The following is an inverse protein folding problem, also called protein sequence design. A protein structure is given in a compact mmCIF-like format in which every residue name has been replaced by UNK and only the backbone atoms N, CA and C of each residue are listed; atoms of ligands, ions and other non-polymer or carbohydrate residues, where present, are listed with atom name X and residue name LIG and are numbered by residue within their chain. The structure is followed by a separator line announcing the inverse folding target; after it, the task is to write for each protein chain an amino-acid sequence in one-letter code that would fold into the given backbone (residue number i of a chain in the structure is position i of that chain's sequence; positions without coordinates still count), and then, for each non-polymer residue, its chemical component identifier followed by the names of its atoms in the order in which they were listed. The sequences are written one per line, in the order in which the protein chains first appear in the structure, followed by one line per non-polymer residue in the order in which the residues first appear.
data_IF_715494333652
#
_entry.id   IF_715494333652
#
_cell.length_a   1.000
_cell.length_b   1.000
_cell.length_c   1.000
_cell.angle_alpha   90.00
_cell.angle_beta   90.00
_cell.angle_gamma   90.00
#
_symmetry.space_group_name_H-M   'P 1'
#
loop_
_entity.id
_entity.type
_entity.pdbx_description
1 polymer ?
#
# COMPACT_ATOMS: atom_id res chain seq x y z
N UNK A 1 4.70 -22.32 -24.33
CA UNK A 1 6.34 -23.31 -24.05
C UNK A 1 6.06 -24.22 -23.40
N UNK A 2 6.78 -25.23 -23.78
CA UNK A 2 6.83 -26.68 -23.04
C UNK A 2 8.25 -26.98 -22.74
N UNK A 3 8.39 -27.53 -21.37
CA UNK A 3 9.68 -27.36 -20.83
C UNK A 3 10.54 -28.43 -21.40
N UNK A 4 11.44 -27.88 -21.98
CA UNK A 4 12.59 -29.05 -22.31
C UNK A 4 12.83 -30.30 -21.27
N UNK A 5 13.22 -31.62 -21.72
CA UNK A 5 13.14 -32.73 -21.33
C UNK A 5 14.32 -33.35 -20.79
N UNK A 6 15.08 -31.88 -20.03
CA UNK A 6 16.42 -32.34 -19.28
C UNK A 6 16.45 -32.15 -17.85
N UNK A 7 15.57 -32.90 -17.12
CA UNK A 7 15.86 -33.25 -15.49
C UNK A 7 16.25 -34.24 -15.36
N UNK A 8 17.76 -34.33 -15.33
CA UNK A 8 18.20 -35.91 -14.72
C UNK A 8 18.25 -35.88 -13.07
N UNK A 9 17.52 -36.33 -12.72
CA UNK A 9 17.61 -36.63 -11.29
C UNK A 9 18.34 -37.44 -11.07
N UNK A 10 19.76 -37.01 -10.59
CA UNK A 10 20.41 -38.58 -10.39
C UNK A 10 20.12 -38.97 -8.99
N UNK A 11 19.57 -40.14 -8.64
CA UNK A 11 19.62 -40.93 -8.06
C UNK A 11 20.75 -41.14 -7.12
N UNK A 12 21.29 -40.70 -6.34
CA UNK A 12 22.41 -41.38 -5.75
C UNK A 12 21.82 -42.42 -4.96
N UNK A 13 22.18 -43.90 -5.16
CA UNK A 13 22.07 -44.96 -4.49
C UNK A 13 22.26 -44.96 -2.81
N UNK A 14 22.07 -45.51 -2.08
CA UNK A 14 21.71 -45.41 -0.65
C UNK A 14 22.75 -45.68 0.02
N UNK A 15 23.51 -44.91 0.48
CA UNK A 15 25.30 -44.82 1.26
C UNK A 15 24.86 -43.86 1.84
N UNK A 16 24.92 -44.31 3.56
CA UNK A 16 25.24 -43.77 4.57
C UNK A 16 24.90 -42.52 4.91
N UNK A 17 24.79 -41.70 5.82
CA UNK A 17 24.46 -40.81 7.04
C UNK A 17 24.90 -39.56 6.81
N UNK A 18 23.90 -38.47 6.17
CA UNK A 18 24.31 -37.02 6.23
C UNK A 18 22.95 -36.11 5.41
N UNK A 19 21.98 -35.73 6.30
CA UNK A 19 21.04 -35.16 6.00
C UNK A 19 21.29 -34.09 5.12
N UNK A 20 21.83 -33.63 4.44
CA UNK A 20 21.45 -32.97 3.17
C UNK A 20 20.99 -32.91 2.39
N UNK A 21 19.55 -32.02 1.95
CA UNK A 21 18.46 -31.51 0.94
C UNK A 21 19.20 -32.00 -0.17
N UNK A 22 18.75 -32.41 -1.08
CA UNK A 22 19.18 -32.28 -2.46
C UNK A 22 19.30 -31.09 -3.34
N UNK A 23 20.82 -30.40 -3.15
CA UNK A 23 20.82 -29.22 -3.73
C UNK A 23 20.58 -29.37 -5.16
N UNK A 24 19.58 -28.70 -5.59
CA UNK A 24 18.98 -28.20 -6.55
C UNK A 24 19.74 -27.19 -7.68
N UNK A 25 20.97 -27.76 -8.12
CA UNK A 25 21.45 -27.14 -9.06
C UNK A 25 21.74 -27.48 -10.42
N UNK A 26 20.59 -26.38 -10.92
CA UNK A 26 20.82 -26.06 -12.80
C UNK A 26 21.04 -24.57 -13.32
N UNK A 27 21.26 -24.91 -14.62
CA UNK A 27 21.48 -23.39 -15.08
C UNK A 27 20.56 -22.94 -15.17
N UNK A 28 18.82 -23.40 -15.04
CA UNK A 28 17.72 -22.41 -14.62
C UNK A 28 17.42 -21.94 -13.31
N UNK A 29 18.10 -22.95 -12.20
CA UNK A 29 18.24 -22.39 -10.99
C UNK A 29 19.11 -21.55 -10.31
N UNK A 30 20.17 -21.10 -10.90
CA UNK A 30 21.19 -20.16 -10.91
C UNK A 30 20.41 -18.79 -11.34
N UNK A 31 19.87 -18.99 -12.97
CA UNK A 31 19.53 -17.84 -13.51
C UNK A 31 17.95 -17.21 -12.42
N UNK A 32 17.34 -18.03 -12.39
CA UNK A 32 16.08 -18.09 -10.94
C UNK A 32 16.62 -17.25 -9.77
N UNK A 33 17.69 -17.64 -9.28
CA UNK A 33 18.53 -17.07 -8.02
C UNK A 33 18.93 -15.54 -8.32
N UNK A 34 19.35 -15.70 -9.39
CA UNK A 34 20.06 -14.19 -10.27
C UNK A 34 19.17 -13.56 -10.32
N UNK A 35 18.08 -13.78 -11.15
CA UNK A 35 17.12 -13.03 -11.52
C UNK A 35 15.99 -12.68 -10.75
N UNK A 36 16.00 -13.27 -9.95
CA UNK A 36 14.60 -13.60 -8.91
C UNK A 36 14.96 -12.97 -7.33
N UNK A 37 16.11 -14.04 -7.05
CA UNK A 37 16.17 -13.73 -5.74
C UNK A 37 16.24 -12.10 -4.84
N UNK A 38 16.77 -11.17 -5.76
CA UNK A 38 16.93 -9.35 -5.47
C UNK A 38 15.32 -9.46 -5.79
N UNK A 39 14.60 -8.93 -6.87
CA UNK A 39 13.32 -9.18 -7.09
C UNK A 39 12.11 -9.72 -5.88
N UNK A 40 12.51 -10.80 -4.83
CA UNK A 40 11.85 -12.08 -4.37
C UNK A 40 12.24 -11.24 -2.39
N UNK A 41 13.38 -10.79 -2.65
CA UNK A 41 13.97 -10.26 -1.33
C UNK A 41 13.06 -8.48 -1.31
N UNK A 42 12.92 -7.80 -2.55
CA UNK A 42 12.74 -6.21 -2.53
C UNK A 42 11.00 -6.55 -2.14
N UNK A 43 10.12 -7.63 -2.94
CA UNK A 43 8.85 -7.56 -2.93
C UNK A 43 8.24 -7.76 -1.25
N UNK A 44 8.93 -8.72 -1.25
CA UNK A 44 8.85 -9.59 0.79
C UNK A 44 9.40 -7.65 1.66
N UNK A 45 10.35 -7.33 1.34
CA UNK A 45 10.49 -5.91 2.06
C UNK A 45 9.36 -5.11 1.57
N UNK A 46 8.99 -4.63 0.65
CA UNK A 46 8.16 -3.86 0.50
C UNK A 46 6.37 -4.20 0.99
N UNK A 47 6.06 -5.80 0.72
CA UNK A 47 4.99 -6.35 2.02
C UNK A 47 5.15 -6.16 3.25
N UNK A 48 6.40 -6.60 3.43
CA UNK A 48 6.45 -6.47 5.02
C UNK A 48 6.87 -4.94 5.86
N UNK A 49 6.88 -3.28 4.67
CA UNK A 49 6.82 -2.52 5.14
C UNK A 49 5.42 -1.89 5.08
N UNK A 50 4.61 -2.22 4.14
CA UNK A 50 3.35 -2.30 3.92
C UNK A 50 2.38 -2.75 4.47
N UNK A 51 2.83 -3.80 5.58
CA UNK A 51 2.46 -4.25 6.41
C UNK A 51 2.94 -4.13 8.12
N UNK A 52 4.02 -3.67 8.14
CA UNK A 52 4.36 -3.16 9.65
C UNK A 52 3.94 -1.32 9.82
N UNK A 53 3.94 -0.28 8.27
CA UNK A 53 3.58 0.66 8.36
C UNK A 53 1.66 0.76 8.66
N UNK A 54 1.25 -0.18 8.15
CA UNK A 54 -0.75 -0.05 8.74
C UNK A 54 -0.35 -0.90 9.95
N UNK A 55 0.35 -1.65 9.99
CA UNK A 55 0.42 -2.26 12.10
C UNK A 55 0.30 -1.53 12.91
N UNK A 56 1.42 -0.36 12.70
CA UNK A 56 2.20 1.13 13.67
C UNK A 56 0.82 1.32 13.46
N UNK A 57 0.05 2.18 12.72
CA UNK A 57 -0.65 3.20 12.27
C UNK A 57 -1.94 3.10 13.37
N UNK A 58 -2.46 1.19 13.28
CA UNK A 58 -3.27 0.80 14.06
C UNK A 58 -2.58 0.92 15.90
N UNK A 59 -1.75 0.20 16.11
CA UNK A 59 -1.12 0.11 17.49
C UNK A 59 -0.53 1.48 18.20
N UNK A 60 -0.70 2.64 17.25
CA UNK A 60 -0.32 3.64 18.31
C UNK A 60 -1.38 4.66 18.40
N UNK A 61 -2.36 4.48 18.47
CA UNK A 61 -3.99 4.87 18.34
C UNK A 61 -4.17 3.97 19.96
N UNK A 62 -3.64 4.10 21.30
CA UNK A 62 -3.61 3.76 22.45
C UNK A 62 -4.16 5.00 23.48
N UNK A 63 -3.56 5.50 23.45
CA UNK A 63 -3.59 7.15 24.13
C UNK A 63 -3.43 8.22 23.07
N UNK A 64 -3.77 9.50 23.67
CA UNK A 64 -3.48 10.69 23.54
C UNK A 64 -2.12 10.89 23.34
N UNK A 65 -1.09 10.52 24.06
CA UNK A 65 0.05 10.73 24.27
C UNK A 65 0.99 9.95 23.22
N UNK A 66 0.59 8.86 22.71
CA UNK A 66 1.03 7.63 21.47
C UNK A 66 0.50 8.25 20.44
N UNK A 67 -0.70 8.57 20.44
CA UNK A 67 -1.22 9.62 19.03
C UNK A 67 -0.33 10.47 18.71
N UNK A 68 0.20 11.46 19.75
CA UNK A 68 0.91 13.11 19.74
C UNK A 68 1.91 12.50 19.16
N UNK A 69 3.01 11.36 20.03
CA UNK A 69 4.24 10.85 19.28
C UNK A 69 4.15 10.18 18.33
N UNK A 70 3.26 9.43 17.53
CA UNK A 70 3.57 9.29 16.25
C UNK A 70 2.97 10.24 15.09
N UNK A 71 2.26 10.96 15.36
CA UNK A 71 2.11 12.32 14.28
C UNK A 71 3.62 13.42 14.63
N UNK A 72 4.17 13.27 15.78
CA UNK A 72 5.15 14.34 15.48
C UNK A 72 6.23 13.55 15.33
N UNK A 73 6.65 12.02 15.24
CA UNK A 73 7.83 11.23 14.52
C UNK A 73 7.69 11.49 12.78
N UNK A 74 6.00 11.01 12.91
CA UNK A 74 5.90 11.01 11.49
C UNK A 74 5.99 12.59 10.84
N UNK A 75 5.45 13.44 11.18
CA UNK A 75 6.04 15.07 10.86
C UNK A 75 7.83 15.12 10.66
N UNK A 76 8.09 14.95 11.47
CA UNK A 76 9.77 15.20 11.24
C UNK A 76 10.17 14.33 10.02
N UNK A 77 9.70 12.84 10.07
CA UNK A 77 9.72 12.18 8.97
C UNK A 77 9.66 12.47 7.68
N UNK A 78 8.82 13.07 7.55
CA UNK A 78 8.06 13.54 6.07
C UNK A 78 9.06 15.17 5.84
N UNK A 79 8.88 15.85 6.78
CA UNK A 79 9.80 16.56 6.75
C UNK A 79 11.71 16.44 6.02
N UNK A 80 11.79 15.17 6.60
CA UNK A 80 13.39 14.68 6.04
C UNK A 80 12.68 14.11 4.74
N UNK A 81 11.67 13.33 4.41
CA UNK A 81 11.21 12.77 3.27
C UNK A 81 11.18 13.78 2.08
N UNK A 82 10.54 15.20 2.41
CA UNK A 82 10.91 16.51 1.41
C UNK A 82 11.86 16.95 0.91
N UNK A 83 13.14 16.77 1.83
CA UNK A 83 14.37 17.10 1.55
C UNK A 83 14.70 16.00 0.55
N UNK A 84 14.82 14.51 0.98
CA UNK A 84 14.83 13.31 0.33
C UNK A 84 14.65 13.56 -1.55
N UNK A 85 13.15 14.11 -1.66
CA UNK A 85 12.81 14.27 -2.64
C UNK A 85 13.42 15.35 -3.51
N UNK A 86 13.56 16.37 -2.73
CA UNK A 86 14.63 17.71 -3.01
C UNK A 86 16.25 16.96 -3.64
N UNK A 87 16.30 16.54 -3.29
CA UNK A 87 17.80 16.16 -3.53
C UNK A 87 17.70 14.99 -4.87
N UNK A 88 16.97 13.86 -4.38
CA UNK A 88 16.70 12.75 -5.90
C UNK A 88 15.96 12.86 -6.89
N UNK A 89 14.89 14.25 -7.39
CA UNK A 89 14.45 14.94 -8.10
C UNK A 89 15.52 15.01 -9.67
N UNK A 90 16.66 15.33 -9.57
CA UNK A 90 17.69 15.51 -10.52
C UNK A 90 18.28 14.27 -11.00
N UNK A 91 18.07 13.12 -10.51
CA UNK A 91 18.84 11.75 -10.51
C UNK A 91 17.79 10.99 -10.97
N UNK A 92 18.51 9.89 -12.02
CA UNK A 92 17.83 8.75 -12.57
C UNK A 92 18.62 7.71 -12.69
N UNK A 93 18.50 7.20 -11.19
CA UNK A 93 19.52 6.01 -10.99
C UNK A 93 18.24 5.03 -10.40
N UNK A 94 18.60 3.54 -9.99
CA UNK A 94 17.81 2.56 -9.29
C UNK A 94 17.90 2.95 -7.98
N UNK A 95 19.27 3.41 -7.53
CA UNK A 95 18.94 4.05 -6.45
C UNK A 95 17.71 5.24 -5.97
N UNK A 96 18.45 6.08 -7.02
CA UNK A 96 16.96 7.49 -6.91
C UNK A 96 15.62 6.54 -6.77
N UNK A 97 15.26 5.97 -7.61
CA UNK A 97 13.94 5.65 -7.63
C UNK A 97 13.34 4.84 -6.49
N UNK A 98 14.09 3.94 -5.59
CA UNK A 98 14.10 3.86 -4.24
C UNK A 98 14.21 4.67 -3.01
N UNK A 99 14.82 5.64 -3.22
CA UNK A 99 14.84 6.68 -1.84
C UNK A 99 13.58 8.05 -2.30
N UNK A 100 13.34 7.91 -3.38
CA UNK A 100 12.19 8.93 -3.77
C UNK A 100 10.59 7.69 -3.56
N UNK A 101 11.06 6.59 -4.00
CA UNK A 101 9.36 5.97 -3.51
C UNK A 101 9.35 5.96 -2.09
N UNK A 102 10.09 5.59 -1.12
CA UNK A 102 10.12 5.60 -0.04
C UNK A 102 9.83 6.85 0.80
N UNK A 103 10.55 8.22 0.06
CA UNK A 103 10.08 9.71 0.81
C UNK A 103 8.91 9.69 0.41
N UNK A 104 8.27 9.41 -0.67
CA UNK A 104 6.88 9.64 -1.14
C UNK A 104 5.35 8.73 -0.21
N UNK A 105 6.17 7.23 0.19
CA UNK A 105 5.48 6.83 1.14
C UNK A 105 5.28 7.33 2.91
N UNK A 106 6.47 7.87 3.02
CA UNK A 106 6.95 8.53 4.46
C UNK A 106 5.88 9.95 4.37
N UNK A 107 6.01 10.71 3.34
CA UNK A 107 4.94 11.98 3.45
C UNK A 107 3.17 11.01 3.52
N UNK A 108 2.73 10.41 2.65
CA UNK A 108 1.62 9.52 2.31
C UNK A 108 1.40 9.37 4.09
N UNK A 109 2.19 8.49 4.60
CA UNK A 109 1.65 7.42 5.75
C UNK A 109 1.75 8.91 7.17
N UNK A 110 2.65 9.88 6.88
CA UNK A 110 2.38 11.56 7.90
C UNK A 110 0.74 11.79 6.98
N UNK A 111 0.26 12.10 6.59
CA UNK A 111 -0.92 12.51 6.24
C UNK A 111 -2.00 11.01 6.98
N UNK A 112 -1.82 9.92 6.92
CA UNK A 112 -2.44 8.92 7.06
C UNK A 112 -2.74 8.88 8.97
N UNK A 113 -1.49 8.87 9.06
CA UNK A 113 -1.40 9.31 10.72
C UNK A 113 -2.09 10.48 11.50
N UNK A 114 -2.29 11.88 10.50
CA UNK A 114 -2.75 12.84 10.78
C UNK A 114 -4.69 12.82 10.60
N UNK A 115 -4.93 11.74 9.78
CA UNK A 115 -6.52 11.28 9.94
C UNK A 115 -6.74 10.46 10.61
N UNK A 116 -6.00 9.21 11.03
CA UNK A 116 -6.65 8.09 12.36
C UNK A 116 -6.04 9.20 13.44
N UNK A 117 -4.81 9.77 14.10
CA UNK A 117 -5.11 10.79 14.95
C UNK A 117 -6.68 11.79 15.50
N UNK A 118 -7.21 11.83 14.70
CA UNK A 118 -8.52 12.53 14.59
C UNK A 118 -7.97 14.16 14.31
N UNK A 119 -6.68 14.72 14.00
CA UNK A 119 -6.64 15.87 13.87
C UNK A 119 -6.77 16.52 12.25
N UNK A 120 -6.62 15.50 11.07
CA UNK A 120 -7.31 16.03 10.30
C UNK A 120 -8.28 15.28 9.75
N UNK A 121 -9.50 15.92 10.25
CA UNK A 121 -10.85 14.99 10.14
C UNK A 121 -11.92 16.27 9.74
N UNK A 122 -12.73 16.29 8.71
CA UNK A 122 -13.63 17.11 8.26
C UNK A 122 -14.83 17.51 9.05
N UNK A 123 -15.44 18.52 9.13
CA UNK A 123 -16.07 18.94 9.98
C UNK A 123 -17.78 18.54 10.33
N UNK A 124 -18.00 17.79 9.36
CA UNK A 124 -18.83 16.53 9.22
C UNK A 124 -18.99 15.23 10.29
N UNK A 125 -18.71 15.69 11.90
CA UNK A 125 -18.63 14.65 12.83
C UNK A 125 -19.67 14.08 13.17
N UNK A 126 -20.73 14.56 12.78
CA UNK A 126 -22.50 13.84 13.30
C UNK A 126 -22.51 12.99 12.98
N UNK A 127 -23.00 11.59 13.20
CA UNK A 127 -23.10 10.55 13.33
C UNK A 127 -24.86 10.47 11.96
N UNK A 128 -24.42 10.42 11.36
CA UNK A 128 -25.79 10.08 10.39
C UNK A 128 -26.81 8.78 10.68
N UNK A 129 -27.83 8.33 10.53
CA UNK A 129 -28.65 7.32 10.40
C UNK A 129 -28.40 6.52 9.43
N UNK A 130 -27.86 4.91 9.77
CA UNK A 130 -27.86 4.42 8.83
C UNK A 130 -28.71 4.20 7.96
N UNK A 131 -28.32 3.80 6.59
CA UNK A 131 -29.12 3.93 5.30
C UNK A 131 -28.83 3.34 4.15
N UNK A 132 -29.27 3.42 2.95
CA UNK A 132 -29.08 3.05 2.27
C UNK A 132 -27.42 3.65 1.28
N UNK A 133 -27.07 3.41 0.13
CA UNK A 133 -25.80 4.48 -0.25
C UNK A 133 -26.72 5.06 -1.29
N UNK A 134 -26.61 6.93 -1.38
CA UNK A 134 -27.30 7.92 -2.00
C UNK A 134 -25.67 8.92 -2.04
N UNK A 135 -26.41 9.71 -3.14
CA UNK A 135 -25.44 10.91 -3.48
C UNK A 135 -25.40 11.45 -2.23
N UNK A 136 -26.18 12.30 -1.59
CA UNK A 136 -26.54 12.67 -0.22
C UNK A 136 -25.82 12.45 0.51
N UNK A 137 -25.50 11.37 1.04
CA UNK A 137 -24.97 10.34 1.80
C UNK A 137 -23.26 10.20 1.88
N UNK A 138 -22.92 10.05 0.19
CA UNK A 138 -21.76 10.21 -0.24
C UNK A 138 -20.86 11.98 -0.06
N UNK A 139 -21.63 12.64 -0.25
CA UNK A 139 -21.72 14.00 -0.23
C UNK A 139 -21.33 14.37 1.25
N UNK A 140 -22.03 13.78 2.35
CA UNK A 140 -21.63 13.89 3.91
C UNK A 140 -20.65 13.01 4.29
N UNK A 141 -20.26 12.06 3.54
CA UNK A 141 -19.19 11.17 3.72
C UNK A 141 -17.44 11.70 3.53
N UNK A 142 -17.80 12.73 1.92
CA UNK A 142 -16.79 13.69 1.16
C UNK A 142 -16.35 14.56 2.30
N UNK A 143 -17.79 15.36 3.10
CA UNK A 143 -17.25 16.16 3.83
C UNK A 143 -16.95 16.10 5.25
N UNK A 144 -17.07 14.90 6.17
CA UNK A 144 -16.54 14.14 6.77
C UNK A 144 -15.01 13.65 7.07
N UNK A 145 -14.26 13.36 5.61
CA UNK A 145 -12.86 13.73 5.14
C UNK A 145 -12.47 14.67 4.53
N UNK A 146 -13.18 15.59 4.47
CA UNK A 146 -12.65 17.12 3.45
C UNK A 146 -11.60 17.49 3.87
N UNK A 147 -11.53 17.75 5.33
CA UNK A 147 -10.16 18.28 5.31
C UNK A 147 -8.71 17.27 4.98
N UNK A 148 -8.81 15.91 5.09
CA UNK A 148 -7.94 14.79 4.72
C UNK A 148 -7.73 14.74 3.21
N UNK A 149 -8.84 15.20 2.24
CA UNK A 149 -9.12 14.86 0.89
C UNK A 149 -8.11 16.23 0.52
N UNK A 150 -8.42 17.67 1.32
CA UNK A 150 -7.71 18.98 0.73
C UNK A 150 -6.69 18.30 1.06
N UNK A 151 -6.27 18.27 2.04
CA UNK A 151 -4.78 17.53 2.37
C UNK A 151 -3.59 16.75 1.63
N UNK A 152 -4.39 15.95 0.66
CA UNK A 152 -3.78 15.10 0.21
C UNK A 152 -3.85 15.33 -1.36
N UNK A 153 -4.95 16.96 -1.82
CA UNK A 153 -4.82 17.32 -3.12
C UNK A 153 -3.77 18.34 -2.88
N UNK A 154 -3.85 19.38 -2.20
CA UNK A 154 -2.40 19.84 -1.63
C UNK A 154 -1.05 19.77 -1.77
N UNK A 155 -0.98 18.54 -1.02
CA UNK A 155 0.11 17.72 -0.93
C UNK A 155 0.57 17.27 -3.12
N UNK A 156 -0.30 16.49 -3.13
CA UNK A 156 -0.51 16.09 -4.92
C UNK A 156 0.51 17.49 -5.56
N UNK A 157 -0.56 18.76 -5.39
CA UNK A 157 -0.27 19.56 -6.23
C UNK A 157 0.95 20.26 -6.01
N UNK A 158 1.74 20.64 -4.58
CA UNK A 158 2.93 21.22 -4.21
C UNK A 158 4.17 19.90 -4.34
N UNK A 159 3.67 18.99 -4.43
CA UNK A 159 5.09 17.96 -4.96
C UNK A 159 5.01 17.55 -6.23
N UNK A 160 3.76 18.03 -7.55
CA UNK A 160 3.92 18.32 -8.87
C UNK A 160 4.46 19.07 -9.68
N UNK A 161 4.10 20.48 -8.77
CA UNK A 161 5.08 21.81 -9.06
C UNK A 161 6.05 21.75 -8.99
N UNK A 162 6.77 20.93 -7.29
CA UNK A 162 8.33 20.94 -7.56
C UNK A 162 9.15 19.91 -8.54
N UNK A 163 8.30 18.61 -8.81
CA UNK A 163 8.94 17.68 -9.77
C UNK A 163 8.51 18.14 -11.10
N UNK A 164 7.96 18.75 -11.48
CA UNK A 164 7.23 18.97 -13.11
C UNK A 164 7.77 19.05 -13.77
N UNK A 165 9.29 20.20 -13.78
CA UNK A 165 10.27 20.08 -14.45
C UNK A 165 11.70 19.35 -14.61
N UNK A 166 11.42 18.09 -13.48
CA UNK A 166 12.77 17.35 -13.03
C UNK A 166 12.93 16.28 -13.78
N UNK A 167 13.78 15.55 -14.15
CA UNK A 167 13.54 14.25 -14.76
C UNK A 167 12.81 12.70 -13.85
N UNK A 168 13.24 13.31 -12.38
CA UNK A 168 12.38 12.08 -11.92
C UNK A 168 11.65 12.54 -11.15
N UNK A 169 10.33 12.32 -11.38
CA UNK A 169 8.65 12.36 -11.20
C UNK A 169 7.99 11.17 -10.55
N UNK A 170 8.84 10.37 -9.86
CA UNK A 170 8.22 9.57 -9.17
C UNK A 170 7.45 9.37 -8.05
N UNK A 171 8.34 10.20 -7.45
CA UNK A 171 7.69 10.91 -5.95
C UNK A 171 6.00 11.37 -6.24
N UNK A 172 5.88 11.84 -7.10
CA UNK A 172 4.11 12.06 -8.00
C UNK A 172 3.78 11.01 -8.33
N UNK A 173 3.92 10.42 -9.25
CA UNK A 173 3.45 8.98 -9.11
C UNK A 173 3.11 8.24 -8.33
N UNK A 174 4.09 7.62 -7.44
CA UNK A 174 3.89 7.02 -6.19
C UNK A 174 2.76 7.68 -5.37
N UNK A 175 2.58 9.36 -4.65
CA UNK A 175 1.46 9.61 -4.19
C UNK A 175 0.31 9.90 -5.04
N UNK A 176 -0.23 9.63 -5.59
CA UNK A 176 -1.27 9.98 -6.90
C UNK A 176 -1.71 8.35 -6.91
N UNK A 177 -0.77 7.69 -7.31
CA UNK A 177 -0.79 6.40 -7.13
C UNK A 177 -2.09 5.93 -5.46
N UNK A 178 -1.16 6.16 -4.53
CA UNK A 178 -1.18 5.89 -3.26
C UNK A 178 -2.66 6.50 -3.12
N UNK A 179 -3.33 7.58 -3.35
CA UNK A 179 -4.53 8.54 -3.52
C UNK A 179 -5.62 7.96 -4.17
N UNK A 180 -5.32 7.83 -5.33
CA UNK A 180 -5.82 6.78 -6.04
C UNK A 180 -6.69 5.45 -5.55
N UNK A 181 -5.72 4.64 -5.51
CA UNK A 181 -6.27 3.13 -4.59
C UNK A 181 -6.62 3.81 -3.66
N UNK A 182 -6.73 4.72 -2.69
CA UNK A 182 -7.53 4.67 -1.33
C UNK A 182 -8.81 5.26 -1.81
N UNK A 183 -9.27 6.54 -2.69
CA UNK A 183 -10.29 6.60 -3.21
C UNK A 183 -10.94 5.20 -3.58
N UNK A 184 -10.64 4.24 -4.36
CA UNK A 184 -10.72 3.26 -4.86
C UNK A 184 -11.60 2.23 -3.57
N UNK A 185 -11.19 2.32 -2.81
CA UNK A 185 -11.07 1.28 -1.36
C UNK A 185 -12.50 2.09 -0.84
N UNK A 186 -12.45 3.16 -0.52
CA UNK A 186 -13.11 4.07 0.04
C UNK A 186 -14.72 3.31 -0.61
N UNK A 187 -14.41 3.75 -2.43
CA UNK A 187 -16.03 3.82 -3.02
C UNK A 187 -16.18 2.51 -3.03
N UNK A 188 -15.58 1.34 -2.75
CA UNK A 188 -16.14 -0.21 -2.10
C UNK A 188 -16.28 0.04 -0.85
N UNK A 189 -15.91 0.34 0.51
CA UNK A 189 -16.70 0.29 1.05
C UNK A 189 -17.85 1.29 1.36
N UNK A 190 -17.99 2.28 0.61
CA UNK A 190 -19.22 2.91 0.66
C UNK A 190 -20.62 2.44 -0.15
N UNK A 191 -20.19 1.91 -0.99
CA UNK A 191 -21.21 0.92 -1.87
C UNK A 191 -21.00 -0.43 -1.73
N UNK A 192 -20.71 -1.41 -0.56
CA UNK A 192 -20.33 -2.25 0.29
C UNK A 192 -19.48 -3.13 -0.09
N UNK A 193 -19.07 -4.26 0.80
CA UNK A 193 -17.77 -5.07 1.31
C UNK A 193 -18.17 -5.63 2.17
N UNK A 194 -17.97 -6.89 1.91
CA UNK A 194 -18.32 -7.70 3.01
C UNK A 194 -17.60 -7.75 4.58
N UNK A 195 -16.15 -6.92 4.19
CA UNK A 195 -15.34 -6.51 5.28
C UNK A 195 -14.29 -5.26 5.24
N UNK A 196 -15.57 -4.38 6.02
CA UNK A 196 -14.90 -3.20 5.56
C UNK A 196 -14.04 -2.72 6.85
N UNK A 197 -13.57 -3.58 7.42
CA UNK A 197 -12.85 -3.36 8.44
C UNK A 197 -12.57 -2.46 9.80
N UNK A 198 -13.99 -2.05 10.29
CA UNK A 198 -14.56 -1.44 11.13
C UNK A 198 -13.89 -1.43 12.21
N UNK A 199 -13.16 -2.90 12.80
CA UNK A 199 -12.53 -2.93 14.18
C UNK A 199 -11.03 -1.87 13.95
N UNK A 200 -11.12 -1.74 12.97
CA UNK A 200 -9.35 -1.12 12.67
C UNK A 200 -9.61 0.71 13.03
N UNK A 201 -11.05 1.28 13.04
CA UNK A 201 -11.42 2.49 13.22
C UNK A 201 -11.28 2.93 14.80
N UNK A 202 -10.22 4.00 15.09
CA UNK A 202 -10.52 4.38 16.64
C UNK A 202 -11.63 4.72 16.72
N UNK A 203 -11.69 4.88 18.25
CA UNK A 203 -13.05 5.47 19.08
C UNK A 203 -13.26 7.00 18.09
N UNK A 204 -12.52 7.46 18.26
CA UNK A 204 -12.57 8.94 17.70
C UNK A 204 -13.49 8.71 16.01
N UNK A 205 -12.85 8.39 15.38
CA UNK A 205 -13.82 7.77 14.21
C UNK A 205 -14.52 6.71 14.05
N UNK A 206 -15.12 6.39 15.12
CA UNK A 206 -16.41 5.38 14.54
C UNK A 206 -17.34 5.83 14.05
N UNK A 207 -17.70 7.38 14.30
CA UNK A 207 -18.88 8.16 13.69
C UNK A 207 -18.73 7.82 11.74
N UNK A 208 -17.88 7.75 11.37
CA UNK A 208 -17.61 7.20 10.19
C UNK A 208 -18.03 5.74 9.26
N UNK A 209 -18.61 5.29 10.55
CA UNK A 209 -19.58 3.72 10.11
C UNK A 209 -20.45 4.14 9.50
N UNK A 210 -21.23 5.24 10.26
CA UNK A 210 -22.69 5.73 9.39
C UNK A 210 -22.51 6.03 8.28
N UNK A 211 -21.13 6.04 7.37
CA UNK A 211 -21.10 6.06 5.80
C UNK A 211 -21.06 4.76 5.28
N UNK A 212 -20.76 3.66 5.79
CA UNK A 212 -20.31 2.57 5.36
C UNK A 212 -21.73 1.91 4.99
N UNK A 213 -21.54 1.37 3.38
CA UNK A 213 -22.41 0.72 2.56
C UNK A 213 -22.89 -0.80 3.66
N UNK A 214 -23.63 -1.59 2.86
CA UNK A 214 -24.13 -2.59 3.33
C UNK A 214 -23.05 -3.72 3.59
N UNK A 215 -22.69 -4.39 4.43
CA UNK A 215 -21.93 -5.72 4.76
C UNK A 215 -21.68 -6.63 3.68
N UNK A 216 -21.92 -6.55 2.70
CA UNK A 216 -21.96 -7.61 1.30
C UNK A 216 -21.26 -6.84 0.02
N UNK A 217 -20.81 -7.93 -0.65
CA UNK A 217 -20.04 -7.73 -2.05
C UNK A 217 -20.83 -7.11 -3.28
N UNK A 218 -20.47 -6.02 -3.22
CA UNK A 218 -21.17 -5.13 -4.61
C UNK A 218 -20.80 -5.35 -5.96
N UNK A 219 -21.08 -5.68 -6.91
CA UNK A 219 -20.30 -5.85 -8.35
C UNK A 219 -19.46 -4.98 -8.22
N UNK A 220 -19.20 -3.43 -7.78
CA UNK A 220 -18.17 -3.00 -7.85
C UNK A 220 -16.60 -3.38 -7.43
N UNK A 221 -16.35 -4.49 -6.18
CA UNK A 221 -15.47 -4.81 -5.92
C UNK A 221 -14.55 -5.38 -6.96
N UNK A 222 -15.24 -6.57 -7.07
CA UNK A 222 -14.82 -7.66 -8.82
C UNK A 222 -14.09 -6.52 -9.42
N UNK A 223 -14.79 -5.82 -9.92
CA UNK A 223 -14.26 -4.90 -11.16
C UNK A 223 -12.94 -3.96 -10.86
N UNK A 224 -13.18 -3.30 -9.37
CA UNK A 224 -11.82 -2.44 -9.01
C UNK A 224 -10.64 -3.90 -8.81
N UNK A 225 -11.21 -4.93 -8.06
CA UNK A 225 -9.89 -5.63 -8.18
C UNK A 225 -9.01 -6.00 -9.06
N UNK A 226 -9.88 -6.44 -10.57
CA UNK A 226 -9.27 -6.97 -11.69
C UNK A 226 -8.67 -5.83 -12.59
N UNK A 227 -9.24 -4.55 -12.51
CA UNK A 227 -8.55 -3.30 -12.90
C UNK A 227 -7.15 -3.48 -12.54
N UNK A 228 -7.40 -3.30 -11.19
CA UNK A 228 -5.97 -3.29 -10.18
C UNK A 228 -4.96 -4.30 -10.71
N UNK A 229 -5.36 -5.08 -10.65
CA UNK A 229 -4.33 -6.17 -11.20
C UNK A 229 -4.25 -6.08 -12.63
N UNK A 230 -4.63 -5.72 -13.11
CA UNK A 230 -4.67 -5.61 -14.65
C UNK A 230 -3.41 -4.13 -14.58
N UNK A 231 -3.70 -3.08 -14.14
CA UNK A 231 -2.85 -1.89 -13.97
C UNK A 231 -1.49 -2.75 -13.57
N UNK A 232 -1.28 -3.08 -12.79
CA UNK A 232 -0.22 -3.51 -11.76
C UNK A 232 1.02 -4.49 -13.04
N UNK A 233 0.19 -5.53 -13.77
CA UNK A 233 0.78 -6.13 -14.89
C UNK A 233 1.40 -5.11 -15.85
N UNK A 234 0.42 -3.95 -16.28
CA UNK A 234 1.42 -3.47 -16.79
C UNK A 234 1.66 -2.61 -16.68
N UNK A 235 2.70 -2.28 -15.32
CA UNK A 235 3.09 -1.26 -14.85
C UNK A 235 4.69 -2.20 -14.60
N UNK A 236 4.47 -3.83 -14.37
CA UNK A 236 5.14 -4.29 -14.41
C UNK A 236 6.05 -5.21 -15.73
N UNK A 237 5.51 -5.20 -16.77
CA UNK A 237 5.21 -5.68 -17.89
C UNK A 237 6.58 -4.36 -18.57
N UNK A 238 5.82 -2.88 -18.25
CA UNK A 238 6.66 -1.50 -18.89
C UNK A 238 8.05 -1.56 -18.28
N UNK A 239 8.09 -2.17 -17.09
CA UNK A 239 9.09 -2.21 -16.29
C UNK A 239 10.06 -2.89 -16.79
N UNK A 240 9.92 -4.29 -17.26
CA UNK A 240 10.47 -5.34 -17.66
C UNK A 240 11.19 -5.39 -18.88
N UNK A 241 10.47 -4.14 -19.51
CA UNK A 241 10.91 -3.67 -20.63
C UNK A 241 11.80 -2.48 -21.06
N UNK A 242 11.78 -1.73 -19.69
CA UNK A 242 13.02 -0.71 -19.44
C UNK A 242 14.20 -0.95 -19.92
N UNK A 243 15.05 -0.42 -20.62
CA UNK A 243 16.25 -0.44 -20.77
C UNK A 243 16.64 0.77 -19.89
N UNK A 244 16.52 1.40 -19.17
CA UNK A 244 16.37 2.64 -18.02
C UNK A 244 16.57 1.95 -16.71
N UNK A 245 17.62 1.48 -16.05
CA UNK A 245 17.31 1.17 -14.73
C UNK A 245 16.62 1.67 -13.52
N UNK A 246 16.56 3.36 -13.52
CA UNK A 246 15.53 4.16 -13.03
C UNK A 246 14.30 3.48 -13.50
N UNK A 247 13.86 3.82 -14.62
CA UNK A 247 12.23 3.31 -15.11
C UNK A 247 11.97 1.95 -14.96
N UNK A 248 12.76 1.27 -14.78
CA UNK A 248 12.75 -0.41 -14.50
C UNK A 248 12.48 -0.24 -12.92
N UNK A 249 13.20 0.14 -12.20
CA UNK A 249 13.03 0.19 -10.98
C UNK A 249 11.45 1.13 -10.32
N UNK A 250 11.65 1.81 -11.06
CA UNK A 250 10.45 3.19 -10.64
C UNK A 250 8.79 2.27 -10.97
N UNK A 251 8.69 1.49 -12.37
CA UNK A 251 7.57 0.57 -12.81
C UNK A 251 7.53 -0.50 -11.53
N UNK A 252 8.17 -1.19 -11.41
CA UNK A 252 8.34 -2.55 -10.39
C UNK A 252 7.81 -2.04 -9.03
N UNK A 253 8.13 -1.07 -8.71
CA UNK A 253 7.95 -0.35 -6.95
C UNK A 253 6.44 0.22 -7.48
N UNK A 254 5.80 0.93 -8.51
CA UNK A 254 4.11 1.18 -8.70
C UNK A 254 3.40 0.21 -8.76
N UNK A 255 4.27 -0.74 -9.71
CA UNK A 255 3.35 -2.85 -9.66
C UNK A 255 3.06 -2.84 -8.55
N UNK A 256 4.20 -2.84 -7.77
CA UNK A 256 4.15 -3.56 -6.45
C UNK A 256 3.03 -2.69 -5.54
N UNK A 257 2.95 -1.76 -5.57
CA UNK A 257 2.00 -0.36 -4.34
C UNK A 257 0.72 -0.82 -5.21
N UNK A 258 0.41 -1.08 -6.75
CA UNK A 258 -0.85 -1.36 -7.32
C UNK A 258 -1.17 -2.77 -6.59
N UNK A 259 -0.40 -3.92 -6.85
CA UNK A 259 -0.75 -4.62 -6.18
C UNK A 259 -0.72 -5.54 -5.29
N UNK A 260 -0.42 -4.57 -4.44
CA UNK A 260 -0.54 -4.37 -2.73
C UNK A 260 -2.29 -3.59 -2.46
N UNK A 261 -3.00 -2.79 -3.09
CA UNK A 261 -4.12 -2.72 -2.87
C UNK A 261 -4.97 -3.75 -4.01
N UNK A 262 -4.70 -4.26 -5.04
CA UNK A 262 -5.77 -5.27 -4.88
C UNK A 262 -5.78 -6.54 -3.94
N UNK A 263 -4.21 -6.84 -3.45
CA UNK A 263 -4.87 -7.38 -2.01
C UNK A 263 -5.11 -6.96 -1.25
N UNK A 264 -5.68 -5.44 -0.88
CA UNK A 264 -6.32 -4.70 -0.54
C UNK A 264 -7.91 -5.33 -0.26
N UNK A 265 -7.99 -4.99 -1.54
CA UNK A 265 -9.46 -4.97 -2.22
C UNK A 265 -10.08 -6.97 -1.98
N UNK A 266 -9.06 -7.22 -2.56
CA UNK A 266 -9.36 -9.37 -1.85
C UNK A 266 -9.35 -9.47 -0.03
N UNK A 267 -9.09 -8.44 0.84
CA UNK A 267 -9.36 -8.64 2.36
C UNK A 267 -10.29 -8.05 2.32
N UNK A 268 -11.21 -6.95 1.58
CA UNK A 268 -11.86 -6.66 1.54
C UNK A 268 -13.50 -7.46 1.40
N UNK A 269 -13.08 -8.22 0.32
CA UNK A 269 -14.29 -9.16 0.21
C UNK A 269 -14.56 -10.33 0.67
N UNK A 270 -13.33 -11.12 1.65
CA UNK A 270 -13.20 -11.88 2.49
C UNK A 270 -14.45 -11.50 3.89
N UNK A 271 -15.09 -12.50 4.15
CA UNK A 271 -15.86 -12.47 5.37
C UNK A 271 -15.37 -12.98 6.76
N UNK A 272 -13.78 -13.36 7.23
CA UNK A 272 -13.01 -13.33 7.83
C UNK A 272 -12.42 -11.94 8.72
N UNK A 273 -12.65 -12.16 9.88
CA UNK A 273 -11.78 -11.51 10.52
C UNK A 273 -9.89 -12.29 10.32
N UNK A 274 -9.48 -11.78 9.17
CA UNK A 274 -7.93 -12.19 8.69
C UNK A 274 -6.80 -11.79 10.21
N UNK A 275 -6.37 -12.71 10.87
CA UNK A 275 -5.55 -12.25 11.80
C UNK A 275 -4.26 -11.26 11.68
N UNK A 276 -3.86 -10.97 10.01
CA UNK A 276 -3.21 -10.17 10.00
C UNK A 276 -2.47 -9.38 10.71
N UNK A 277 -3.25 -8.66 11.73
CA UNK A 277 -3.10 -7.06 12.41
C UNK A 277 -3.14 -7.50 14.01
N UNK A 278 -4.15 -8.85 14.19
CA UNK A 278 -4.35 -8.87 15.62
C UNK A 278 -3.39 -8.56 16.68
N UNK A 279 -1.99 -8.65 16.25
CA UNK A 279 -0.85 -8.72 17.23
C UNK A 279 -1.10 -7.19 17.60
N UNK A 280 -1.09 -5.96 16.61
CA UNK A 280 -0.75 -4.92 16.36
C UNK A 280 -2.63 -4.25 17.65
N UNK A 281 -3.14 -5.08 17.07
CA UNK A 281 -4.63 -4.41 17.79
C UNK A 281 -4.34 -5.34 19.48
N UNK A 282 -3.83 -6.25 20.03
CA UNK A 282 -3.26 -6.74 21.26
C UNK A 282 -2.91 -5.60 21.59
N UNK A 283 -1.57 -4.85 21.07
CA UNK A 283 -0.84 -4.14 21.52
C UNK A 283 -1.24 -2.31 21.78
N UNK A 284 -2.74 -2.68 21.43
CA UNK A 284 -3.60 -1.20 21.34
C UNK A 284 -4.42 -1.30 22.38
N UNK A 285 -4.85 -2.50 22.56
CA UNK A 285 -5.57 -3.03 24.38
C UNK A 285 -6.69 -3.68 24.09
N UNK A 286 -7.32 -4.42 22.40
CA UNK A 286 -7.67 -5.68 21.94
C UNK A 286 -7.58 -7.14 22.33
#
# INVERSE_FOLDING_TARGET
MTAPQDVSVTTVGPTAHGGDAPKVSGPWATWWHEHWGAVGKGTLAVVGFWWLVTGVIVALQRNEWTRFAAWLLSTGIAIYATYVIHVQRMERTAASARRTFLAATAIWMWINVGLYGGWIVGPGQVASIPGDASLLRALEAIVSLLWHELLCVLVLAVVWLHVRRAPNRLAFAALATYWAVLQVAKLNIFVGVANPGARFLPPHLQFLLSYYGPAENTGFLPVSFFAAVGIALIFWWRGWQANNAFLRQGRALLAMLIALAALEYMLLAVHSDAPLWEVFLKVRGY
#
